data_IF_017367566932
#
_entry.id   IF_017367566932
#
_cell.length_a   1.000
_cell.length_b   1.000
_cell.length_c   1.000
_cell.angle_alpha   90.00
_cell.angle_beta   90.00
_cell.angle_gamma   90.00
#
_symmetry.space_group_name_H-M   'P 1'
#
loop_
_entity.id
_entity.type
_entity.pdbx_description
1 polymer ?
#
# COMPACT_ATOMS: atom_id res chain seq x y z
N UNK A 1 6.53 12.55 14.07
CA UNK A 1 7.10 11.96 15.17
C UNK A 1 7.10 10.36 15.37
N UNK A 2 6.45 9.67 15.42
CA UNK A 2 5.96 8.15 14.93
C UNK A 2 6.78 7.44 13.95
N UNK A 3 7.32 8.06 13.15
CA UNK A 3 8.57 7.03 11.42
C UNK A 3 9.52 7.96 11.49
N UNK A 4 10.72 7.00 11.51
CA UNK A 4 11.86 7.59 11.46
C UNK A 4 12.62 6.93 10.35
N UNK A 5 12.38 7.65 8.83
CA UNK A 5 12.90 7.37 7.90
C UNK A 5 14.53 7.10 7.81
N UNK A 6 15.10 7.38 8.68
CA UNK A 6 16.05 7.07 8.25
C UNK A 6 16.53 5.50 8.94
N UNK A 7 15.57 4.55 9.68
CA UNK A 7 15.32 3.25 9.66
C UNK A 7 14.72 2.36 8.22
N UNK A 8 14.40 3.01 7.96
CA UNK A 8 13.36 2.73 6.46
C UNK A 8 14.41 1.51 5.50
N UNK A 9 14.39 0.37 5.48
CA UNK A 9 14.74 -0.53 4.28
C UNK A 9 14.11 0.20 2.89
N UNK A 10 14.91 -1.00 2.09
CA UNK A 10 14.57 -0.40 0.57
C UNK A 10 13.40 -1.35 0.07
N UNK A 11 12.65 -1.82 0.54
CA UNK A 11 11.55 -2.66 0.51
C UNK A 11 11.68 -3.45 -1.01
N UNK A 12 12.77 -3.88 -1.12
CA UNK A 12 13.19 -4.56 -2.41
C UNK A 12 12.00 -6.36 -2.46
N UNK A 13 11.47 -6.25 -3.21
CA UNK A 13 10.34 -7.61 -3.83
C UNK A 13 10.95 -8.43 -4.41
N UNK A 14 10.94 -9.92 -4.60
CA UNK A 14 11.27 -10.86 -5.19
C UNK A 14 9.86 -11.30 -6.00
N UNK A 15 10.00 -11.69 -7.28
CA UNK A 15 8.77 -12.24 -7.70
C UNK A 15 8.32 -13.59 -7.68
N UNK A 16 6.93 -13.60 -7.03
CA UNK A 16 6.63 -15.21 -7.20
C UNK A 16 7.69 -16.35 -8.03
N UNK A 17 7.65 -17.79 -7.11
CA UNK A 17 8.23 -18.53 -8.40
C UNK A 17 7.16 -19.27 -9.01
N UNK A 18 5.85 -18.38 -8.98
CA UNK A 18 4.54 -19.39 -9.58
C UNK A 18 4.04 -18.66 -10.64
N UNK A 19 4.70 -18.46 -11.86
CA UNK A 19 4.40 -17.22 -12.94
C UNK A 19 2.81 -16.94 -13.12
N UNK A 20 1.78 -17.97 -13.06
CA UNK A 20 0.22 -17.70 -12.99
C UNK A 20 -0.09 -17.03 -11.82
N UNK A 21 0.51 -16.97 -10.91
CA UNK A 21 0.29 -16.07 -9.38
C UNK A 21 0.49 -14.85 -10.02
N UNK A 22 1.90 -14.41 -10.70
CA UNK A 22 2.34 -13.16 -11.01
C UNK A 22 1.56 -12.46 -11.73
N UNK A 23 1.32 -13.27 -12.87
CA UNK A 23 0.24 -12.87 -13.79
C UNK A 23 -0.97 -12.57 -13.58
N UNK A 24 -1.65 -12.94 -12.09
CA UNK A 24 -2.69 -12.85 -11.78
C UNK A 24 -3.73 -13.72 -11.69
N UNK A 25 -3.53 -14.67 -12.58
CA UNK A 25 -4.40 -15.69 -13.26
C UNK A 25 -5.30 -16.30 -11.72
N UNK A 26 -4.39 -16.80 -11.21
CA UNK A 26 -4.94 -17.11 -9.54
C UNK A 26 -4.57 -16.48 -8.51
N UNK A 27 -4.70 -16.25 -7.14
CA UNK A 27 -4.88 -15.86 -5.98
C UNK A 27 -4.05 -16.77 -4.87
N UNK A 28 -2.80 -16.46 -4.25
CA UNK A 28 -2.22 -16.72 -2.94
C UNK A 28 -1.50 -15.64 -2.25
N UNK A 29 -1.88 -15.56 -1.00
CA UNK A 29 -1.04 -14.61 0.06
C UNK A 29 0.43 -15.12 -0.41
N UNK A 30 1.53 -13.78 -0.40
CA UNK A 30 2.80 -13.70 -0.28
C UNK A 30 3.46 -14.54 0.84
N UNK A 31 4.43 -15.46 0.76
CA UNK A 31 5.49 -15.72 1.68
C UNK A 31 6.26 -14.97 1.92
N UNK A 32 6.27 -14.34 3.18
CA UNK A 32 6.87 -12.95 3.38
C UNK A 32 8.54 -13.38 3.73
N UNK A 33 9.01 -14.54 4.32
CA UNK A 33 10.12 -14.81 4.60
C UNK A 33 10.96 -15.25 2.96
N UNK A 34 10.05 -15.17 2.03
CA UNK A 34 11.02 -15.48 0.58
C UNK A 34 10.88 -14.10 -0.37
N UNK A 35 9.77 -13.38 -0.26
CA UNK A 35 9.27 -12.09 -0.78
C UNK A 35 10.15 -10.89 -0.57
N UNK A 36 10.73 -10.75 0.98
CA UNK A 36 11.31 -9.48 1.20
C UNK A 36 11.75 -9.65 2.39
N UNK A 37 13.30 -8.78 2.52
CA UNK A 37 13.91 -9.04 3.70
C UNK A 37 13.75 -8.12 5.05
N UNK A 38 13.38 -6.85 4.65
CA UNK A 38 12.51 -6.35 5.45
C UNK A 38 11.36 -5.90 6.06
N UNK A 39 10.31 -6.95 5.56
CA UNK A 39 8.78 -7.21 5.14
C UNK A 39 8.09 -5.87 4.48
N UNK A 40 8.85 -4.80 3.86
CA UNK A 40 8.28 -3.73 3.06
C UNK A 40 8.60 -4.33 1.95
N UNK A 41 7.40 -3.66 0.84
CA UNK A 41 7.14 -3.79 -0.63
C UNK A 41 6.83 -2.83 -1.40
N UNK A 42 7.78 -1.94 -1.84
CA UNK A 42 8.13 -0.71 -2.54
C UNK A 42 9.34 0.10 -1.53
N UNK A 43 9.63 0.96 -2.19
CA UNK A 43 11.14 1.53 -1.67
C UNK A 43 9.93 2.91 -1.04
N UNK A 44 9.95 3.37 0.38
CA UNK A 44 9.51 4.31 0.90
C UNK A 44 10.01 5.91 1.20
N UNK A 45 11.79 5.81 0.90
CA UNK A 45 12.62 6.90 0.90
C UNK A 45 12.05 8.17 0.46
N UNK A 46 11.31 8.15 -0.69
CA UNK A 46 10.50 9.09 -1.57
C UNK A 46 9.62 9.74 -0.52
N UNK A 47 9.03 9.40 0.36
CA UNK A 47 7.57 9.70 0.99
C UNK A 47 8.19 11.17 1.94
N UNK A 48 7.00 12.25 1.40
CA UNK A 48 6.82 13.02 2.66
C UNK A 48 5.64 13.67 2.66
N UNK A 49 5.26 14.08 3.89
CA UNK A 49 4.19 14.78 4.43
C UNK A 49 3.47 15.35 3.73
N UNK A 50 3.78 16.05 2.81
CA UNK A 50 2.76 16.95 1.38
C UNK A 50 2.24 15.87 0.62
N UNK A 51 3.02 14.78 0.54
CA UNK A 51 2.71 13.62 -0.28
C UNK A 51 1.29 13.38 0.39
N UNK A 52 1.07 12.57 1.58
CA UNK A 52 0.71 12.23 2.18
C UNK A 52 -1.09 13.25 2.50
N UNK A 53 -0.50 14.61 3.04
CA UNK A 53 -1.88 15.33 3.02
C UNK A 53 -2.21 15.77 1.78
N UNK A 54 -1.98 15.55 0.44
CA UNK A 54 -2.87 15.46 -0.56
C UNK A 54 -3.16 14.39 -0.94
N UNK A 55 -2.88 13.64 -0.72
CA UNK A 55 -3.22 11.92 -0.91
C UNK A 55 -4.64 11.58 0.04
N UNK A 56 -4.46 11.76 1.44
CA UNK A 56 -5.83 12.09 2.16
C UNK A 56 -6.79 12.86 1.96
N UNK A 57 -6.71 13.76 1.56
CA UNK A 57 -7.36 14.89 1.09
C UNK A 57 -8.50 14.57 0.08
N UNK A 58 -7.93 13.80 -0.98
CA UNK A 58 -8.38 13.08 -1.50
C UNK A 58 -9.31 11.90 -1.90
N UNK A 59 -9.18 11.38 -0.61
CA UNK A 59 -9.86 9.97 -0.40
C UNK A 59 -10.74 10.43 0.51
N UNK A 60 -10.59 11.47 1.60
CA UNK A 60 -11.76 12.22 2.38
C UNK A 60 -13.01 12.43 1.64
N UNK A 61 -12.13 13.39 0.37
CA UNK A 61 -13.79 13.87 -0.11
C UNK A 61 -14.65 12.54 -1.23
N UNK A 62 -13.99 11.33 -1.64
CA UNK A 62 -14.84 10.43 -2.09
C UNK A 62 -15.01 10.05 -0.94
N UNK A 63 -14.44 9.02 0.16
CA UNK A 63 -15.71 8.67 1.58
C UNK A 63 -16.46 9.23 2.20
N UNK A 64 -15.87 10.43 2.39
CA UNK A 64 -17.64 11.16 2.52
C UNK A 64 -18.34 11.57 1.69
N UNK A 65 -18.61 11.58 0.48
CA UNK A 65 -19.42 11.01 -0.33
C UNK A 65 -20.15 9.95 -0.11
N UNK A 66 -19.34 8.50 -0.26
CA UNK A 66 -20.23 7.63 -0.27
C UNK A 66 -20.75 7.62 1.26
N UNK A 67 -20.55 7.96 2.51
CA UNK A 67 -20.96 8.19 3.31
C UNK A 67 -22.86 8.79 3.45
N UNK A 68 -22.27 10.29 3.02
CA UNK A 68 -23.33 11.13 2.40
C UNK A 68 -24.52 10.17 1.59
N UNK A 69 -24.33 9.48 0.64
CA UNK A 69 -25.27 8.85 -0.30
C UNK A 69 -25.58 7.62 0.12
N UNK A 70 -25.04 6.75 1.09
CA UNK A 70 -25.19 5.50 1.96
C UNK A 70 -26.69 5.99 2.94
N UNK A 71 -26.35 7.52 3.32
CA UNK A 71 -27.15 8.30 4.80
C UNK A 71 -28.59 8.40 4.01
N UNK A 72 -28.32 9.16 2.61
CA UNK A 72 -29.37 9.60 1.35
C UNK A 72 -30.52 8.60 1.00
N UNK A 73 -29.72 7.30 0.99
CA UNK A 73 -30.77 6.06 0.58
C UNK A 73 -31.64 6.05 0.86
N UNK A 74 -33.11 5.73 0.45
CA UNK A 74 -34.19 5.47 0.63
C UNK A 74 -34.15 4.03 1.73
#
# INVERSE_FOLDING_TARGET
ELVAMERAGDGTVSPSQIEAVDQKIGWMPRNWDEISSDTGIGNPKKSTSEKGARYVQAVIEKITKLLIDLKELP
#
